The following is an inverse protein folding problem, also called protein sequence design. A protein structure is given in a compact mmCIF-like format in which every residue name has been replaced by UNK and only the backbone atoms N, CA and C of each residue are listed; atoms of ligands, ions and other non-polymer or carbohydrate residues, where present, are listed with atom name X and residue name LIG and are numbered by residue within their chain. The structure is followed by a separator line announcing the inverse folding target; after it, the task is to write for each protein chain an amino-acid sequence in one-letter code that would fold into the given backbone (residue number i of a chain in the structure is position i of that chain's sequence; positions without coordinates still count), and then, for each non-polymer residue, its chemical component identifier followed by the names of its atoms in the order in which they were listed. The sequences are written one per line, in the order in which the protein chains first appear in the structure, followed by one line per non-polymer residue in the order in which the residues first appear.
data_IF_172905657081
#
_entry.id   IF_172905657081
#
_cell.length_a   1.000
_cell.length_b   1.000
_cell.length_c   1.000
_cell.angle_alpha   90.00
_cell.angle_beta   90.00
_cell.angle_gamma   90.00
#
_symmetry.space_group_name_H-M   'P 1'
#
loop_
_entity.id
_entity.type
_entity.pdbx_description
1 polymer ?
#
# COMPACT_ATOMS: atom_id res chain seq x y z
N UNK A 1 -32.15 -77.07 3.63
CA UNK A 1 -31.61 -78.15 4.17
C UNK A 1 -29.80 -78.75 3.66
N UNK A 2 -29.05 -79.59 4.37
CA UNK A 2 -27.59 -79.23 4.79
C UNK A 2 -26.69 -80.01 3.54
N UNK A 3 -25.56 -79.48 3.69
CA UNK A 3 -24.37 -80.15 3.38
C UNK A 3 -23.68 -79.53 2.14
N UNK A 4 -22.53 -78.82 2.20
CA UNK A 4 -21.37 -78.76 3.03
C UNK A 4 -20.50 -79.85 1.61
N UNK A 5 -19.22 -79.33 1.46
CA UNK A 5 -18.05 -79.85 1.28
C UNK A 5 -16.67 -78.87 1.15
N UNK A 6 -15.93 -78.20 2.16
CA UNK A 6 -15.36 -77.52 1.85
C UNK A 6 -13.86 -78.06 0.85
N UNK A 7 -12.82 -77.07 0.52
CA UNK A 7 -11.45 -77.16 0.40
C UNK A 7 -10.91 -76.12 -0.07
N UNK A 8 -9.38 -75.85 0.85
CA UNK A 8 -8.85 -74.68 1.16
C UNK A 8 -8.25 -74.00 -0.59
N UNK A 9 -7.65 -73.00 -0.12
CA UNK A 9 -7.31 -72.20 -1.05
C UNK A 9 -6.88 -70.71 -0.70
N UNK A 10 -5.63 -71.06 0.16
CA UNK A 10 -4.75 -69.37 0.76
C UNK A 10 -4.28 -68.78 -0.20
N UNK A 11 -5.36 -67.35 -0.51
CA UNK A 11 -4.09 -66.54 -0.90
C UNK A 11 -4.14 -65.03 -0.42
N UNK A 12 -3.24 -64.93 0.81
CA UNK A 12 -2.53 -63.32 1.11
C UNK A 12 -2.18 -62.63 0.62
N UNK A 13 -3.20 -61.42 -0.04
CA UNK A 13 -2.81 -60.56 -0.72
C UNK A 13 -2.76 -59.28 0.06
N UNK A 14 -1.71 -58.73 0.54
CA UNK A 14 -1.37 -57.73 1.03
C UNK A 14 -1.48 -56.73 -0.01
N UNK A 15 -2.59 -56.18 -0.35
CA UNK A 15 -2.73 -54.73 -1.33
C UNK A 15 -1.55 -53.24 -0.20
N UNK A 16 -0.23 -53.75 -0.73
CA UNK A 16 0.88 -52.30 -0.20
C UNK A 16 0.12 -50.99 -1.06
N UNK A 17 -0.27 -50.36 0.10
CA UNK A 17 -0.07 -48.77 -0.01
C UNK A 17 1.02 -48.06 -0.47
N UNK A 18 0.64 -47.68 -1.55
CA UNK A 18 1.60 -46.54 -2.35
C UNK A 18 1.47 -45.12 -1.47
N UNK A 19 2.21 -45.33 -0.67
CA UNK A 19 2.51 -43.45 -0.19
C UNK A 19 3.60 -42.89 -0.87
N UNK A 20 3.00 -42.02 -2.15
CA UNK A 20 4.08 -41.28 -2.91
C UNK A 20 4.38 -40.08 -2.41
N UNK A 21 5.93 -39.85 -2.19
CA UNK A 21 6.40 -38.99 -1.34
C UNK A 21 6.03 -37.99 -2.23
N UNK A 22 4.80 -36.95 -2.12
CA UNK A 22 4.99 -35.44 -2.30
C UNK A 22 6.36 -35.01 -2.13
N UNK A 23 7.03 -34.66 -2.95
CA UNK A 23 8.05 -33.73 -3.01
C UNK A 23 7.51 -32.53 -2.52
N UNK A 24 7.45 -32.32 -1.13
CA UNK A 24 7.82 -30.91 -0.60
C UNK A 24 9.26 -30.11 -1.77
N UNK A 25 9.06 -29.33 -2.71
CA UNK A 25 9.46 -28.99 -3.45
C UNK A 25 10.60 -27.38 -2.61
N UNK A 26 11.79 -28.21 -1.95
CA UNK A 26 12.36 -27.28 -1.46
C UNK A 26 13.22 -26.02 -2.41
N UNK A 27 12.29 -24.79 -2.28
CA UNK A 27 12.69 -23.72 -3.17
C UNK A 27 13.96 -24.21 -3.08
N UNK A 28 15.10 -24.00 -3.35
CA UNK A 28 16.38 -24.69 -3.68
C UNK A 28 16.79 -22.54 -3.56
N UNK A 29 17.54 -21.99 -2.65
CA UNK A 29 18.23 -21.19 -2.73
C UNK A 29 19.08 -20.80 -3.50
N UNK A 30 18.63 -19.58 -4.80
CA UNK A 30 19.11 -19.38 -5.85
C UNK A 30 20.39 -18.77 -5.49
N UNK A 31 21.54 -19.29 -6.02
CA UNK A 31 22.55 -18.56 -5.51
C UNK A 31 23.18 -17.97 -6.90
N UNK A 32 22.74 -16.21 -6.51
CA UNK A 32 23.20 -15.27 -7.79
C UNK A 32 23.96 -14.37 -6.64
N UNK A 33 25.21 -13.63 -7.45
CA UNK A 33 25.84 -12.77 -6.23
C UNK A 33 25.07 -11.37 -6.40
N UNK A 34 24.03 -11.30 -7.62
CA UNK A 34 23.03 -10.47 -8.16
C UNK A 34 21.38 -10.75 -7.81
N UNK A 35 21.13 -10.53 -7.19
CA UNK A 35 19.18 -10.41 -6.98
C UNK A 35 18.59 -9.22 -7.76
N UNK A 36 17.57 -9.55 -8.70
CA UNK A 36 16.76 -8.72 -9.31
C UNK A 36 15.02 -8.62 -8.46
N UNK A 37 14.77 -7.59 -8.09
CA UNK A 37 13.10 -7.56 -7.96
C UNK A 37 12.43 -6.22 -8.46
N UNK A 38 11.10 -6.35 -8.45
CA UNK A 38 10.47 -5.37 -9.23
C UNK A 38 9.46 -4.65 -8.16
N UNK A 39 9.74 -3.69 -7.34
CA UNK A 39 9.11 -3.34 -6.46
C UNK A 39 7.69 -2.73 -6.55
N UNK A 40 7.35 -2.52 -7.97
CA UNK A 40 6.43 -1.75 -8.29
C UNK A 40 5.07 -2.83 -8.13
N UNK A 41 5.25 -4.41 -8.27
CA UNK A 41 5.06 -5.62 -8.67
C UNK A 41 4.66 -5.91 -7.49
N UNK A 42 5.96 -6.21 -6.24
CA UNK A 42 5.89 -5.79 -4.38
C UNK A 42 4.75 -5.35 -4.24
N UNK A 43 4.40 -3.98 -4.11
CA UNK A 43 3.51 -3.34 -3.80
C UNK A 43 2.33 -3.47 -4.08
N UNK A 44 2.14 -3.80 -5.28
CA UNK A 44 1.02 -4.39 -5.86
C UNK A 44 0.50 -5.79 -5.67
N UNK A 45 0.86 -6.71 -5.34
CA UNK A 45 1.21 -8.19 -5.31
C UNK A 45 0.94 -8.60 -3.87
N UNK A 46 1.30 -7.56 -2.47
CA UNK A 46 1.30 -8.14 -1.48
C UNK A 46 0.57 -7.57 -0.53
N UNK A 47 0.03 -8.07 0.28
CA UNK A 47 -1.04 -8.07 1.18
C UNK A 47 -0.88 -6.80 2.04
N UNK A 48 0.29 -6.09 2.59
CA UNK A 48 0.60 -4.75 2.66
C UNK A 48 0.31 -3.71 1.93
N UNK A 49 1.23 -3.93 0.51
CA UNK A 49 0.90 -2.99 -0.57
C UNK A 49 -0.79 -2.82 -0.66
N UNK A 50 -1.56 -3.93 -1.21
CA UNK A 50 -2.69 -4.27 -1.08
C UNK A 50 -3.80 -3.28 -0.03
N UNK A 51 -3.13 -2.97 0.87
CA UNK A 51 -4.05 -2.37 2.32
C UNK A 51 -3.96 -1.04 1.70
N UNK A 52 -2.60 -0.57 2.21
CA UNK A 52 -2.28 0.94 1.33
C UNK A 52 -2.97 1.31 0.64
N UNK A 53 -2.81 0.80 -0.62
CA UNK A 53 -3.71 1.01 -1.74
C UNK A 53 -5.42 0.93 -1.33
N UNK A 54 -6.30 0.56 -0.40
CA UNK A 54 -7.30 -0.04 0.16
C UNK A 54 -7.30 1.52 1.09
N UNK A 55 -6.55 1.60 1.69
CA UNK A 55 -6.66 2.80 2.15
C UNK A 55 -6.77 4.20 2.00
N UNK A 56 -6.06 4.42 0.56
CA UNK A 56 -6.33 5.85 -0.15
C UNK A 56 -7.16 5.35 -1.30
N UNK A 57 -7.39 4.48 -1.16
CA UNK A 57 -9.38 4.27 -2.09
C UNK A 57 -10.21 4.68 -1.65
N UNK A 58 -10.39 4.07 0.35
CA UNK A 58 -11.37 4.48 0.91
C UNK A 58 -11.45 5.89 1.30
N UNK A 59 -10.15 6.71 1.31
CA UNK A 59 -10.58 7.92 1.77
C UNK A 59 -10.63 8.37 0.37
N UNK A 60 -9.89 8.47 -0.73
CA UNK A 60 -10.78 8.98 -1.68
C UNK A 60 -12.23 8.85 -1.87
N UNK A 61 -12.80 7.73 -1.50
CA UNK A 61 -14.18 7.80 -1.41
C UNK A 61 -15.50 8.30 -0.52
N UNK A 62 -14.54 8.69 0.69
CA UNK A 62 -14.86 9.59 1.88
C UNK A 62 -15.00 11.06 1.59
N UNK A 63 -13.85 11.09 0.62
CA UNK A 63 -13.62 12.96 0.32
C UNK A 63 -14.43 13.21 -1.29
N UNK A 64 -15.03 12.28 -2.19
CA UNK A 64 -15.97 12.21 -2.42
C UNK A 64 -17.20 12.44 -2.19
N UNK A 65 -17.63 11.58 -1.41
CA UNK A 65 -18.77 12.04 -0.80
C UNK A 65 -19.28 13.40 0.80
N UNK A 66 -17.77 13.25 0.88
CA UNK A 66 -17.64 14.41 1.90
C UNK A 66 -18.44 15.52 0.88
N UNK A 67 -17.64 15.98 -0.78
CA UNK A 67 -18.06 17.10 -1.42
C UNK A 67 -19.74 16.75 -2.11
N UNK A 68 -19.98 15.91 -2.05
CA UNK A 68 -21.62 15.43 -2.69
C UNK A 68 -22.05 16.19 -1.57
N UNK A 69 -22.07 15.74 0.01
CA UNK A 69 -22.71 16.43 1.00
C UNK A 69 -22.78 17.72 1.15
N UNK A 70 -21.74 18.40 0.81
CA UNK A 70 -21.43 19.94 0.80
C UNK A 70 -21.90 20.68 -0.40
N UNK A 71 -21.94 19.88 -1.47
CA UNK A 71 -22.67 20.68 -2.76
C UNK A 71 -24.45 20.54 -2.37
N UNK A 72 -24.64 19.36 -1.31
CA UNK A 72 -26.46 19.70 -1.19
C UNK A 72 -26.62 20.56 -0.28
N UNK A 73 -25.96 20.39 0.96
CA UNK A 73 -25.78 21.47 2.04
C UNK A 73 -25.89 23.13 1.39
N UNK A 74 -24.67 23.56 0.54
CA UNK A 74 -24.91 24.73 -0.37
C UNK A 74 -25.92 25.45 -1.11
N UNK A 75 -26.72 24.14 -2.18
CA UNK A 75 -28.01 24.25 -2.61
C UNK A 75 -29.10 24.36 -1.86
N UNK A 76 -29.06 23.67 -0.77
CA UNK A 76 -30.36 24.00 0.10
C UNK A 76 -30.52 25.56 0.47
N UNK A 77 -29.03 25.75 0.89
CA UNK A 77 -29.00 27.29 1.35
C UNK A 77 -29.25 28.47 0.31
N UNK A 78 -28.69 27.97 -0.90
CA UNK A 78 -28.74 29.12 -1.93
C UNK A 78 -30.27 29.22 -2.44
N UNK A 79 -31.07 28.13 -2.14
CA UNK A 79 -32.25 28.29 -2.20
C UNK A 79 -33.08 28.85 -1.43
N UNK A 80 -32.75 29.06 -0.24
CA UNK A 80 -33.46 29.43 1.11
C UNK A 80 -33.25 31.23 1.10
N UNK A 81 -31.90 31.33 0.36
CA UNK A 81 -31.54 32.93 0.84
C UNK A 81 -32.42 33.00 -0.67
N UNK A 82 -32.88 32.57 -1.92
CA UNK A 82 -33.26 32.90 -3.08
C UNK A 82 -35.01 33.20 -2.53
N UNK A 83 -35.66 32.67 -2.10
CA UNK A 83 -36.96 32.64 -1.12
C UNK A 83 -37.11 33.63 -0.42
N UNK A 84 -35.85 34.44 0.50
CA UNK A 84 -35.69 35.34 1.61
C UNK A 84 -35.44 36.70 0.89
N UNK A 85 -34.99 36.57 -0.44
CA UNK A 85 -34.51 37.76 -0.95
C UNK A 85 -35.76 38.76 -1.64
N UNK A 86 -36.70 38.61 -1.56
CA UNK A 86 -38.04 39.46 -1.17
C UNK A 86 -38.88 39.62 -0.45
N UNK A 87 -38.17 39.49 0.87
CA UNK A 87 -39.41 39.63 1.70
C UNK A 87 -37.61 39.75 2.97
N UNK A 88 -36.59 40.02 2.76
CA UNK A 88 -35.91 40.74 3.82
C UNK A 88 -35.46 41.89 3.59
N UNK A 89 -34.99 43.15 4.19
CA UNK A 89 -34.48 44.18 4.05
C UNK A 89 -32.79 44.39 3.16
N UNK A 90 -32.99 44.72 2.43
CA UNK A 90 -31.74 44.67 1.59
C UNK A 90 -30.42 44.94 2.18
N UNK A 91 -30.29 45.48 3.22
CA UNK A 91 -29.46 45.21 3.99
C UNK A 91 -28.79 43.98 4.75
N UNK A 92 -29.60 43.67 5.33
CA UNK A 92 -29.43 41.95 6.06
C UNK A 92 -30.20 41.33 4.81
N UNK A 93 -30.36 41.38 3.88
CA UNK A 93 -30.21 40.30 2.88
C UNK A 93 -28.21 39.95 2.09
N UNK A 94 -27.91 41.47 1.91
CA UNK A 94 -26.71 41.44 1.34
C UNK A 94 -25.65 40.87 2.86
N UNK A 95 -25.90 41.01 4.04
CA UNK A 95 -24.88 40.59 5.36
C UNK A 95 -25.19 39.07 4.80
N UNK A 96 -26.34 38.62 4.91
CA UNK A 96 -26.45 37.05 4.54
C UNK A 96 -26.25 36.34 3.40
N UNK A 97 -25.40 37.14 2.25
CA UNK A 97 -25.09 36.26 1.04
C UNK A 97 -23.66 36.77 0.96
N UNK A 98 -22.68 37.83 1.73
CA UNK A 98 -21.76 38.00 2.02
C UNK A 98 -21.41 36.61 3.01
N UNK A 99 -22.11 36.54 3.65
CA UNK A 99 -21.72 35.38 4.47
C UNK A 99 -21.41 33.99 4.01
N UNK A 100 -22.97 33.71 3.28
CA UNK A 100 -22.65 32.58 2.63
C UNK A 100 -21.42 32.45 0.88
N UNK A 101 -21.20 33.61 0.24
CA UNK A 101 -19.99 33.39 -0.31
C UNK A 101 -18.99 33.39 0.43
N UNK A 102 -18.72 33.49 1.61
CA UNK A 102 -17.38 33.65 2.48
C UNK A 102 -17.29 31.75 2.56
N UNK A 103 -18.54 31.18 3.26
CA UNK A 103 -18.93 30.08 3.54
C UNK A 103 -18.59 28.98 2.40
N UNK A 104 -18.68 29.29 0.69
CA UNK A 104 -18.72 29.09 0.20
C UNK A 104 -17.10 28.80 -0.68
N UNK A 105 -16.55 29.98 -0.21
CA UNK A 105 -14.62 30.06 -0.46
C UNK A 105 -14.02 29.36 0.47
N UNK A 106 -14.39 29.09 1.38
CA UNK A 106 -14.27 28.41 3.19
C UNK A 106 -14.03 27.04 2.47
N UNK A 107 -15.42 26.70 1.97
CA UNK A 107 -15.15 24.83 1.90
C UNK A 107 -14.55 24.63 0.22
N UNK A 108 -14.27 25.36 -0.14
CA UNK A 108 -13.22 25.16 -1.50
C UNK A 108 -12.21 24.89 -1.01
N UNK A 109 -11.55 25.93 -0.16
CA UNK A 109 -10.28 25.91 0.30
C UNK A 109 -9.94 24.60 0.90
N UNK A 110 -10.58 24.05 1.58
CA UNK A 110 -10.64 23.06 2.64
C UNK A 110 -10.52 21.84 1.64
N UNK A 111 -11.66 21.31 0.53
CA UNK A 111 -11.36 20.51 -0.22
C UNK A 111 -10.50 20.04 -1.22
N UNK A 112 -9.95 21.28 -1.69
CA UNK A 112 -8.63 21.56 -2.30
C UNK A 112 -7.57 21.23 -1.43
N UNK A 113 -7.61 21.65 -0.34
CA UNK A 113 -6.62 21.02 1.21
C UNK A 113 -7.13 19.12 1.67
N UNK A 114 -7.85 19.04 1.40
CA UNK A 114 -7.98 17.65 1.22
C UNK A 114 -7.44 16.83 0.13
N UNK A 115 -8.03 17.32 -1.06
CA UNK A 115 -7.11 16.67 -2.19
C UNK A 115 -5.59 16.96 -2.28
N UNK A 116 -5.00 17.77 -1.99
CA UNK A 116 -3.92 17.90 -2.13
C UNK A 116 -2.70 17.11 -0.89
N UNK A 117 -3.59 17.17 0.09
CA UNK A 117 -3.59 15.60 1.49
C UNK A 117 -3.38 14.16 1.22
N UNK A 118 -4.34 14.20 0.37
CA UNK A 118 -4.93 12.62 -0.22
C UNK A 118 -3.65 12.08 -1.33
N UNK A 119 -3.19 13.15 -2.36
CA UNK A 119 -2.27 12.96 -3.29
C UNK A 119 -1.06 13.13 -2.69
N UNK A 120 -0.54 13.61 -2.04
CA UNK A 120 0.80 13.21 -0.92
C UNK A 120 0.68 12.23 -0.61
N UNK A 121 -0.12 11.54 0.20
CA UNK A 121 -0.44 10.41 0.92
C UNK A 121 0.11 9.18 -0.14
N UNK A 122 -0.77 9.24 -1.09
CA UNK A 122 -0.55 8.34 -2.32
C UNK A 122 0.71 8.40 -2.86
N UNK A 123 1.64 9.69 -2.85
CA UNK A 123 2.67 9.38 -3.47
C UNK A 123 3.97 9.04 -2.27
N UNK A 124 3.66 9.02 -0.79
CA UNK A 124 4.63 8.76 -0.51
C UNK A 124 4.49 6.98 0.13
N UNK A 125 3.33 6.12 -0.51
CA UNK A 125 3.09 4.50 -0.82
C UNK A 125 4.55 4.28 -0.65
N UNK A 126 5.04 4.38 -2.07
CA UNK A 126 6.00 3.35 -2.17
C UNK A 126 7.59 3.55 -1.48
N UNK A 127 7.63 5.04 -0.92
CA UNK A 127 8.66 5.07 0.11
C UNK A 127 8.47 4.52 1.63
N UNK A 128 7.16 4.68 2.07
CA UNK A 128 6.73 4.14 3.33
C UNK A 128 6.49 2.34 2.98
N UNK A 129 6.44 1.64 2.23
CA UNK A 129 6.45 0.43 2.03
C UNK A 129 7.77 -0.01 1.59
N UNK A 130 8.75 0.51 0.90
CA UNK A 130 9.86 -0.01 0.91
C UNK A 130 11.07 0.20 2.54
N UNK A 131 10.09 1.14 3.08
CA UNK A 131 10.86 1.52 4.33
C UNK A 131 10.48 0.01 5.29
N UNK A 132 9.49 -0.12 5.36
CA UNK A 132 8.37 -1.38 5.88
C UNK A 132 9.31 -2.75 5.52
N UNK A 133 9.36 -2.93 4.57
CA UNK A 133 9.73 -4.61 3.54
C UNK A 133 11.75 -4.51 3.66
N UNK A 134 11.61 -3.07 3.74
CA UNK A 134 13.77 -3.71 3.81
C UNK A 134 14.20 -4.57 4.48
N UNK A 135 13.79 -4.67 6.19
CA UNK A 135 14.11 -5.89 6.56
C UNK A 135 14.11 -7.65 5.71
N UNK A 136 12.81 -7.12 5.61
CA UNK A 136 12.79 -8.51 4.63
C UNK A 136 13.59 -9.15 3.26
N UNK A 137 13.85 -7.52 2.34
CA UNK A 137 14.57 -7.82 1.89
C UNK A 137 16.18 -8.18 1.88
N UNK A 138 16.36 -7.54 3.01
CA UNK A 138 17.92 -7.60 3.63
C UNK A 138 18.23 -9.56 3.99
N UNK A 139 17.33 -9.57 4.98
CA UNK A 139 17.28 -11.32 5.24
C UNK A 139 17.02 -12.11 3.57
N UNK A 140 16.32 -11.44 2.73
CA UNK A 140 16.66 -12.61 1.73
C UNK A 140 17.89 -12.29 0.55
N UNK A 141 18.34 -11.38 1.03
CA UNK A 141 19.69 -10.96 0.19
C UNK A 141 20.98 -11.81 0.91
N UNK A 142 20.57 -12.00 2.13
CA UNK A 142 21.81 -12.57 3.56
C UNK A 142 21.64 -14.12 2.95
N UNK A 143 20.16 -14.72 3.02
CA UNK A 143 20.04 -16.24 2.36
C UNK A 143 20.33 -16.15 1.19
N UNK A 144 20.37 -15.69 0.14
CA UNK A 144 20.60 -16.03 -1.16
C UNK A 144 22.09 -15.67 -1.34
N UNK A 145 23.05 -15.33 -0.01
CA UNK A 145 24.57 -15.32 -0.38
C UNK A 145 25.24 -14.04 -1.46
N UNK A 146 23.57 -13.16 -1.49
CA UNK A 146 23.88 -11.92 -2.71
C UNK A 146 24.86 -10.49 -2.20
N UNK A 147 25.24 -10.24 -2.76
CA UNK A 147 25.78 -9.35 -3.05
C UNK A 147 25.05 -7.72 -3.02
N UNK A 148 23.97 -7.80 -4.44
CA UNK A 148 22.84 -6.88 -3.96
C UNK A 148 21.99 -6.87 -4.74
N UNK A 149 21.05 -6.49 -4.85
CA UNK A 149 19.36 -6.16 -4.81
C UNK A 149 19.27 -5.02 -5.97
N UNK A 150 18.75 -5.42 -7.06
CA UNK A 150 18.59 -4.29 -8.33
C UNK A 150 17.25 -4.51 -8.87
N UNK A 151 17.12 -3.26 -9.05
CA UNK A 151 15.48 -2.88 -9.31
C UNK A 151 15.24 -3.12 -11.03
N UNK A 152 14.33 -4.11 -11.63
CA UNK A 152 14.18 -4.54 -12.77
C UNK A 152 14.42 -3.86 -14.02
N UNK A 153 13.59 -2.60 -13.79
CA UNK A 153 13.42 -1.60 -14.68
C UNK A 153 14.61 -0.63 -14.77
N UNK A 154 15.52 -0.98 -14.29
CA UNK A 154 16.90 0.06 -14.44
C UNK A 154 18.09 -1.46 -15.39
N UNK A 155 17.26 -2.24 -15.63
CA UNK A 155 18.17 -3.93 -16.19
C UNK A 155 17.43 -3.81 -17.23
N UNK A 156 17.85 -4.18 -18.09
CA UNK A 156 17.37 -4.47 -19.93
C UNK A 156 17.52 -6.02 -19.99
N UNK A 157 17.80 -7.23 -19.39
CA UNK A 157 17.98 -8.37 -19.20
C UNK A 157 18.55 -9.01 -17.82
N UNK A 158 17.23 -9.82 -17.71
CA UNK A 158 17.85 -10.91 -16.54
C UNK A 158 17.47 -12.07 -16.81
N UNK A 159 17.73 -13.15 -16.26
CA UNK A 159 17.13 -14.80 -16.01
C UNK A 159 16.25 -14.89 -14.81
N UNK A 160 15.33 -15.83 -15.16
CA UNK A 160 14.02 -15.92 -13.84
C UNK A 160 15.23 -16.47 -12.38
N UNK A 161 15.80 -16.95 -12.80
CA UNK A 161 16.85 -17.38 -11.29
C UNK A 161 17.16 -16.01 -10.86
N UNK A 162 17.62 -14.69 -11.35
CA UNK A 162 18.15 -13.64 -10.16
C UNK A 162 16.91 -13.22 -10.06
N UNK A 163 15.78 -13.24 -10.93
CA UNK A 163 14.56 -12.37 -10.45
C UNK A 163 13.85 -13.08 -8.71
N UNK A 164 13.86 -12.68 -8.12
CA UNK A 164 13.19 -12.76 -6.72
C UNK A 164 12.17 -12.17 -6.31
N UNK A 165 11.34 -11.89 -7.10
CA UNK A 165 10.08 -10.52 -6.66
C UNK A 165 9.15 -11.10 -7.04
N UNK A 166 8.60 -12.66 -6.47
CA UNK A 166 7.82 -13.41 -6.24
C UNK A 166 7.90 -13.77 -4.97
N UNK A 167 9.24 -14.10 -4.58
CA UNK A 167 9.82 -14.74 -3.30
C UNK A 167 9.70 -13.78 -2.29
N UNK A 168 10.17 -12.58 -2.80
CA UNK A 168 9.88 -11.30 -2.14
C UNK A 168 8.44 -11.16 -1.20
N UNK A 169 7.63 -11.11 -2.39
CA UNK A 169 6.17 -11.33 -2.06
C UNK A 169 5.56 -12.25 -1.36
N UNK A 170 6.22 -13.10 -1.16
CA UNK A 170 5.55 -14.50 -0.15
C UNK A 170 6.18 -13.97 0.67
N UNK A 171 7.54 -13.77 1.38
CA UNK A 171 8.15 -13.59 2.27
C UNK A 171 7.42 -12.31 2.98
N UNK A 172 7.18 -11.03 2.46
CA UNK A 172 6.53 -9.78 2.79
C UNK A 172 5.57 -10.00 3.72
N UNK A 173 4.79 -11.11 2.75
CA UNK A 173 2.94 -11.51 3.21
C UNK A 173 3.33 -12.29 4.51
N UNK A 174 4.26 -13.19 4.87
CA UNK A 174 4.37 -14.14 5.74
C UNK A 174 4.96 -13.53 7.02
N UNK A 175 5.99 -12.20 6.66
CA UNK A 175 6.46 -12.03 7.78
C UNK A 175 5.82 -10.33 8.16
N UNK A 176 5.42 -9.99 7.11
CA UNK A 176 4.26 -8.56 7.49
C UNK A 176 3.17 -8.73 7.60
N UNK A 177 2.38 -9.43 6.47
CA UNK A 177 0.93 -9.73 6.51
C UNK A 177 0.29 -8.81 5.72
N UNK A 178 -0.93 -8.06 6.37
CA UNK A 178 -1.16 -6.32 6.28
C UNK A 178 -0.32 -5.08 6.79
N UNK A 179 0.65 -5.98 7.40
CA UNK A 179 1.71 -4.64 8.02
C UNK A 179 1.34 -3.80 9.10
N UNK A 180 2.08 -2.95 9.28
CA UNK A 180 1.81 -1.90 10.39
C UNK A 180 0.60 -0.91 9.94
N UNK A 181 0.18 -0.31 11.22
CA UNK A 181 -0.28 0.89 10.33
C UNK A 181 0.56 1.99 10.04
N UNK A 182 0.33 2.40 8.73
CA UNK A 182 1.42 3.91 8.44
C UNK A 182 1.21 4.80 9.34
N UNK A 183 2.75 5.01 9.81
CA UNK A 183 3.01 6.12 11.15
C UNK A 183 2.46 7.42 10.18
N UNK A 184 1.39 8.27 11.11
CA UNK A 184 1.00 9.04 10.69
C UNK A 184 2.06 10.33 10.52
N UNK A 185 2.18 10.87 9.26
CA UNK A 185 3.38 11.64 8.85
C UNK A 185 3.84 12.39 10.11
N UNK A 186 5.38 11.86 10.63
CA UNK A 186 6.31 12.66 11.18
C UNK A 186 6.00 14.02 11.00
N UNK A 187 6.23 14.84 11.50
CA UNK A 187 6.61 16.53 10.69
C UNK A 187 7.40 16.66 10.18
N UNK A 188 8.00 16.89 8.84
CA UNK A 188 8.83 17.04 7.93
C UNK A 188 9.81 17.83 8.56
N UNK A 189 11.00 17.11 9.33
CA UNK A 189 11.95 17.98 10.06
C UNK A 189 12.73 19.29 9.10
N UNK A 190 12.03 20.28 9.87
CA UNK A 190 12.15 21.56 8.92
C UNK A 190 13.62 21.41 8.58
N UNK A 191 13.82 22.30 7.24
CA UNK A 191 15.10 21.84 6.42
C UNK A 191 16.39 22.21 7.49
N UNK A 192 17.53 21.53 7.46
CA UNK A 192 18.34 21.95 8.32
C UNK A 192 19.37 22.75 7.60
N UNK A 193 19.27 24.15 8.33
CA UNK A 193 19.41 25.58 8.17
C UNK A 193 21.02 24.79 7.55
N UNK A 194 21.77 25.62 6.82
CA UNK A 194 23.37 25.48 6.65
C UNK A 194 24.18 26.03 7.34
N UNK A 195 25.01 24.90 7.95
CA UNK A 195 25.45 25.30 9.18
C UNK A 195 26.52 26.32 8.69
N UNK A 196 27.06 27.64 9.27
CA UNK A 196 27.69 28.75 9.44
C UNK A 196 29.19 27.79 8.91
N UNK A 197 29.65 28.58 7.95
CA UNK A 197 31.06 28.60 7.20
C UNK A 197 32.02 28.62 8.33
N UNK A 198 32.74 27.67 8.78
CA UNK A 198 34.10 27.85 9.60
C UNK A 198 35.54 28.67 8.57
N UNK A 199 35.90 29.94 8.97
CA UNK A 199 36.52 30.56 8.38
C UNK A 199 37.96 29.62 8.03
N UNK A 200 38.92 28.93 6.81
CA UNK A 200 39.53 28.48 6.88
C UNK A 200 41.08 28.79 7.72
N UNK A 201 41.72 27.96 8.00
CA UNK A 201 43.20 27.99 9.21
C UNK A 201 44.14 28.82 8.29
N UNK A 202 44.38 30.22 8.54
CA UNK A 202 45.44 31.00 8.44
C UNK A 202 46.46 30.10 8.68
N UNK A 203 47.62 29.62 8.00
CA UNK A 203 48.84 29.03 8.22
C UNK A 203 50.20 30.33 8.04
N UNK A 204 50.41 30.72 9.54
CA UNK A 204 51.62 31.36 10.22
C UNK A 204 52.90 29.90 9.16
#
# INVERSE_FOLDING_TARGET
MRAAFAVAGLCLGLTLGAVLPLGAQQIGVIQSDVLVIDPERMLLESDYGKRLQGEIQAERDRLIAYNEKVAQELEAEEQRLTALRSTTPANEFREMADAFDQRVEELRLESERLSRELERRRELIPIQFMRVVQPVLSELLNEANAMVMIDARTVMLHTSAADVTELAVQRINAAIGAGPLAPEAAPEAAPEQPAPDQPAPTND
#
